data_IF_885072539791
#
_entry.id   IF_885072539791
#
_cell.length_a   1.000
_cell.length_b   1.000
_cell.length_c   1.000
_cell.angle_alpha   90.00
_cell.angle_beta   90.00
_cell.angle_gamma   90.00
#
_symmetry.space_group_name_H-M   'P 1'
#
loop_
_entity.id
_entity.type
_entity.pdbx_description
1 polymer ?
#
# COMPACT_ATOMS: atom_id res chain seq x y z
N UNK A 1 -0.69 7.51 14.02
CA UNK A 1 -0.25 7.34 12.55
C UNK A 1 -0.78 6.12 12.29
N UNK A 2 -1.01 5.64 10.93
CA UNK A 2 -1.66 4.39 10.42
C UNK A 2 -0.73 2.96 10.59
N UNK A 3 -0.70 1.96 11.20
CA UNK A 3 0.01 0.88 11.00
C UNK A 3 0.04 0.68 9.73
N UNK A 4 -0.98 0.42 9.24
CA UNK A 4 -0.70 0.27 7.62
C UNK A 4 -0.61 0.67 6.55
N UNK A 5 0.60 1.88 7.00
CA UNK A 5 1.07 3.22 5.91
C UNK A 5 2.22 2.40 5.34
N UNK A 6 1.94 2.67 3.89
CA UNK A 6 2.98 2.20 2.92
C UNK A 6 4.27 2.45 2.98
N UNK A 7 4.92 1.23 3.54
CA UNK A 7 6.79 2.02 3.54
C UNK A 7 7.26 1.82 2.45
N UNK A 8 6.76 1.91 0.95
CA UNK A 8 7.34 1.86 -0.43
C UNK A 8 6.36 2.63 -1.65
N UNK A 9 6.76 2.81 -2.18
CA UNK A 9 6.15 3.63 -3.27
C UNK A 9 5.66 2.60 -4.81
N UNK A 10 4.41 2.33 -4.82
CA UNK A 10 3.99 1.48 -6.11
C UNK A 10 3.60 1.89 -7.19
N UNK A 11 4.17 1.15 -8.65
CA UNK A 11 4.04 2.27 -9.80
C UNK A 11 3.62 1.04 -10.81
N UNK A 12 2.41 1.01 -11.15
CA UNK A 12 1.58 0.55 -12.50
C UNK A 12 1.85 0.95 -13.78
N UNK A 13 2.36 0.16 -14.20
CA UNK A 13 2.58 0.92 -16.03
C UNK A 13 1.09 -0.24 -16.97
N UNK A 14 0.27 0.60 -16.86
CA UNK A 14 -0.54 0.38 -18.46
C UNK A 14 -0.20 0.87 -19.82
N UNK A 15 0.30 -0.24 -20.76
CA UNK A 15 0.68 0.67 -22.08
C UNK A 15 -0.68 -0.67 -22.74
N UNK A 16 -1.42 0.50 -23.69
CA UNK A 16 -2.04 0.52 -24.45
C UNK A 16 -1.85 0.21 -25.87
N UNK A 17 -2.43 -0.04 -27.23
CA UNK A 17 -1.84 -0.17 -28.97
C UNK A 17 -3.26 -0.62 -28.82
N UNK A 18 -3.52 0.02 -29.90
CA UNK A 18 -4.82 0.40 -30.74
C UNK A 18 -4.74 0.67 -32.09
N UNK A 19 -4.45 -0.62 -32.61
CA UNK A 19 -4.31 -0.60 -34.35
C UNK A 19 -5.67 -0.26 -35.21
N UNK A 20 -5.68 0.69 -36.05
CA UNK A 20 -6.62 1.59 -36.94
C UNK A 20 -6.32 0.47 -37.95
N UNK A 21 -7.63 -0.41 -38.43
CA UNK A 21 -7.92 -0.88 -39.64
C UNK A 21 -7.97 -0.15 -41.31
N UNK A 22 -8.44 1.28 -40.79
CA UNK A 22 -9.22 1.98 -41.57
C UNK A 22 -7.77 3.03 -41.80
N UNK A 23 -6.95 3.21 -41.52
CA UNK A 23 -5.70 4.28 -41.48
C UNK A 23 -4.18 3.51 -41.41
N UNK A 24 -4.32 2.62 -41.12
CA UNK A 24 -3.07 1.61 -41.05
C UNK A 24 -2.18 2.01 -39.61
N UNK A 25 -3.17 2.92 -39.40
CA UNK A 25 -2.08 3.70 -37.58
C UNK A 25 -2.24 2.50 -36.83
N UNK A 26 -0.95 2.51 -36.23
CA UNK A 26 -1.12 2.21 -34.40
C UNK A 26 -0.87 3.53 -33.53
N UNK A 27 -1.80 3.38 -32.68
CA UNK A 27 -2.11 4.04 -32.10
C UNK A 27 -1.48 3.52 -30.46
N UNK A 28 -0.28 4.36 -29.71
CA UNK A 28 -0.16 4.08 -28.12
C UNK A 28 -0.06 4.77 -27.48
N UNK A 29 -1.01 4.40 -25.89
CA UNK A 29 -1.11 4.95 -25.10
C UNK A 29 -0.43 4.32 -23.78
N UNK A 30 -0.09 5.37 -22.68
CA UNK A 30 0.62 4.88 -21.69
C UNK A 30 -0.08 5.86 -20.20
N UNK A 31 -0.30 4.90 -19.28
CA UNK A 31 -1.02 4.96 -18.59
C UNK A 31 -0.20 4.57 -17.06
N UNK A 32 0.28 5.24 -15.95
CA UNK A 32 0.66 5.67 -15.26
C UNK A 32 0.24 6.02 -13.92
N UNK A 33 -0.08 4.69 -13.06
CA UNK A 33 -0.58 4.72 -11.57
C UNK A 33 0.15 4.98 -10.45
N UNK A 34 0.66 5.94 -9.79
CA UNK A 34 0.95 5.67 -8.83
C UNK A 34 0.41 5.98 -7.73
N UNK A 35 0.89 4.97 -6.43
CA UNK A 35 0.51 5.15 -5.05
C UNK A 35 2.26 5.19 -4.50
N UNK A 36 1.72 6.58 -4.21
CA UNK A 36 3.01 7.20 -3.06
C UNK A 36 3.37 6.60 -1.36
N UNK A 37 4.15 6.33 -0.96
CA UNK A 37 4.50 6.32 0.48
C UNK A 37 3.65 7.15 0.93
N UNK A 38 3.56 7.16 2.34
CA UNK A 38 2.98 8.65 3.68
C UNK A 38 4.23 9.68 3.68
N UNK A 39 4.20 10.87 3.39
CA UNK A 39 4.93 12.00 3.38
C UNK A 39 5.22 12.75 4.90
N UNK A 40 5.00 12.00 5.88
CA UNK A 40 4.67 11.97 7.28
C UNK A 40 6.46 12.54 7.73
N UNK A 41 6.60 13.33 8.76
CA UNK A 41 8.10 13.43 9.06
C UNK A 41 8.06 12.30 10.47
N UNK A 42 9.54 11.67 10.20
CA UNK A 42 9.61 11.16 11.20
C UNK A 42 10.41 10.86 12.35
N UNK A 43 10.08 12.25 12.90
CA UNK A 43 10.12 12.87 14.00
C UNK A 43 9.16 12.74 14.52
N UNK A 44 7.65 12.60 13.60
CA UNK A 44 6.19 12.53 15.07
C UNK A 44 5.73 10.56 14.81
N UNK A 45 7.13 9.84 14.24
CA UNK A 45 6.31 8.38 13.84
C UNK A 45 7.26 7.74 15.23
N UNK A 46 7.98 8.53 16.31
CA UNK A 46 9.21 7.94 17.32
C UNK A 46 9.80 6.41 17.03
N UNK A 47 10.36 6.43 15.48
CA UNK A 47 11.05 5.70 15.14
C UNK A 47 12.48 5.56 15.60
N UNK A 48 13.12 4.60 16.05
CA UNK A 48 14.23 4.35 16.12
C UNK A 48 15.08 3.21 15.67
N UNK A 49 16.57 3.50 15.86
CA UNK A 49 17.68 2.31 15.22
C UNK A 49 17.31 2.06 13.35
N UNK A 50 17.05 0.86 13.54
CA UNK A 50 16.19 -0.31 11.54
C UNK A 50 15.49 0.77 10.97
N UNK A 51 14.18 0.90 11.78
CA UNK A 51 12.97 1.68 11.48
C UNK A 51 13.01 3.17 10.77
N UNK A 52 14.24 3.59 11.54
CA UNK A 52 14.55 5.25 11.49
C UNK A 52 14.48 5.91 9.97
N UNK A 53 16.01 4.50 9.81
CA UNK A 53 16.66 4.65 8.40
C UNK A 53 15.92 4.49 7.13
N UNK A 54 14.97 2.81 7.52
CA UNK A 54 14.13 2.78 6.46
C UNK A 54 13.22 4.01 6.04
N UNK A 55 12.76 4.78 7.18
CA UNK A 55 11.74 5.73 7.04
C UNK A 55 12.78 6.79 6.77
N UNK A 56 13.98 7.03 6.83
CA UNK A 56 14.51 8.35 6.11
C UNK A 56 14.68 8.19 4.65
N UNK A 57 14.73 6.58 4.69
CA UNK A 57 15.04 5.96 2.79
C UNK A 57 13.83 6.36 2.11
N UNK A 58 12.82 6.29 2.68
CA UNK A 58 11.35 6.45 1.95
C UNK A 58 10.78 8.08 1.95
N UNK A 59 11.35 8.40 2.80
CA UNK A 59 11.39 9.92 2.82
C UNK A 59 11.89 10.90 1.70
N UNK A 60 13.34 9.98 1.22
CA UNK A 60 14.52 10.34 0.51
C UNK A 60 13.60 10.83 -0.82
N UNK A 61 12.80 9.29 -1.53
CA UNK A 61 11.96 9.99 -2.64
C UNK A 61 11.65 10.82 -2.83
N UNK A 62 10.29 10.80 -1.81
CA UNK A 62 9.39 12.08 -1.56
C UNK A 62 10.18 13.63 -1.90
N UNK A 63 10.88 13.73 -0.86
CA UNK A 63 12.03 15.53 -0.93
C UNK A 63 12.49 15.59 -1.96
N UNK A 64 13.09 14.51 -2.94
CA UNK A 64 13.36 14.34 -4.64
C UNK A 64 12.19 14.67 -5.37
N UNK A 65 11.05 14.47 -5.03
CA UNK A 65 9.98 15.31 -6.00
C UNK A 65 9.37 16.48 -5.70
N UNK A 66 9.87 16.32 -4.18
CA UNK A 66 9.68 18.06 -4.16
C UNK A 66 10.53 19.08 -4.80
N UNK A 67 11.26 18.76 -4.60
CA UNK A 67 12.87 19.36 -5.24
C UNK A 67 12.70 19.29 -6.54
N UNK A 68 12.22 18.45 -7.52
CA UNK A 68 12.04 18.31 -8.72
C UNK A 68 10.51 19.37 -8.85
N UNK A 69 9.79 19.46 -8.25
CA UNK A 69 8.60 20.38 -8.47
C UNK A 69 8.64 21.74 -8.55
N UNK A 70 9.79 22.07 -7.13
CA UNK A 70 10.25 23.84 -7.05
C UNK A 70 11.03 23.96 -7.77
N UNK A 71 12.21 23.19 -8.72
CA UNK A 71 12.73 23.44 -9.74
C UNK A 71 12.14 23.72 -11.12
N UNK A 72 10.61 22.78 -11.52
CA UNK A 72 10.31 23.53 -12.27
C UNK A 72 9.08 24.20 -12.42
N UNK A 73 8.96 24.88 -11.26
CA UNK A 73 8.05 26.05 -10.96
C UNK A 73 8.75 27.49 -10.58
N UNK A 74 10.16 27.46 -10.84
CA UNK A 74 11.03 28.42 -10.59
C UNK A 74 11.26 29.14 -11.52
N UNK A 75 11.27 30.42 -12.21
CA UNK A 75 11.76 31.12 -13.43
C UNK A 75 12.31 30.43 -14.50
N UNK A 76 13.36 29.99 -14.23
CA UNK A 76 14.69 29.20 -14.97
C UNK A 76 15.53 28.34 -14.29
N UNK A 77 14.74 26.99 -14.11
CA UNK A 77 15.74 25.88 -13.83
C UNK A 77 16.93 25.68 -14.91
N UNK A 78 17.88 25.95 -13.97
CA UNK A 78 18.93 25.30 -14.94
C UNK A 78 19.39 23.88 -15.30
N UNK A 79 18.69 23.15 -14.09
CA UNK A 79 18.50 21.51 -14.14
C UNK A 79 17.75 20.95 -13.39
N UNK A 80 16.95 20.01 -13.52
CA UNK A 80 15.78 19.41 -12.87
C UNK A 80 16.13 18.07 -12.00
N UNK A 81 16.19 18.01 -10.91
CA UNK A 81 17.57 16.92 -10.39
C UNK A 81 16.24 15.96 -10.78
N UNK A 82 16.08 15.03 -11.45
CA UNK A 82 15.08 13.80 -11.72
C UNK A 82 15.85 12.26 -11.25
N UNK A 83 17.15 12.96 -11.42
CA UNK A 83 18.39 11.63 -11.14
C UNK A 83 18.67 11.62 -9.47
N UNK A 84 18.13 12.59 -8.38
CA UNK A 84 18.01 12.27 -7.05
C UNK A 84 17.14 10.96 -6.57
N UNK A 85 16.28 10.48 -7.36
CA UNK A 85 15.70 9.13 -7.25
C UNK A 85 15.02 8.28 -8.22
N UNK A 86 15.01 6.99 -8.17
CA UNK A 86 14.38 6.23 -9.45
C UNK A 86 12.82 6.68 -9.61
N UNK A 87 12.07 7.32 -8.36
CA UNK A 87 10.46 7.49 -8.49
C UNK A 87 10.74 8.93 -9.74
N UNK A 88 11.23 9.58 -8.79
CA UNK A 88 11.71 11.06 -9.73
C UNK A 88 11.98 10.87 -11.41
N UNK A 89 12.72 9.95 -11.70
CA UNK A 89 13.24 9.34 -12.92
C UNK A 89 12.36 8.79 -14.12
N UNK A 90 10.99 7.59 -13.15
CA UNK A 90 9.71 6.73 -13.96
C UNK A 90 8.55 8.44 -14.41
N UNK A 91 8.50 9.40 -13.18
CA UNK A 91 8.14 10.12 -13.30
C UNK A 91 8.86 11.67 -14.36
N UNK A 92 9.52 11.43 -15.05
CA UNK A 92 10.15 12.21 -15.27
C UNK A 92 9.08 12.79 -16.50
N UNK A 93 8.38 11.69 -17.22
CA UNK A 93 7.54 12.26 -18.58
C UNK A 93 6.14 13.06 -17.85
N UNK A 94 5.70 12.92 -16.46
CA UNK A 94 4.53 13.52 -15.92
C UNK A 94 5.16 14.69 -15.13
N UNK A 95 5.71 14.61 -14.96
CA UNK A 95 7.01 16.23 -14.29
C UNK A 95 6.91 17.12 -15.14
N UNK A 96 6.58 17.58 -16.25
CA UNK A 96 7.03 19.08 -17.04
C UNK A 96 7.50 18.12 -18.13
N UNK A 97 7.26 16.58 -18.56
CA UNK A 97 7.59 16.10 -20.26
C UNK A 97 6.38 15.88 -21.19
N UNK A 98 6.26 15.07 -21.69
CA UNK A 98 5.04 14.96 -22.83
C UNK A 98 3.76 14.00 -22.14
N UNK A 99 3.91 13.85 -21.11
CA UNK A 99 2.25 13.22 -20.67
C UNK A 99 1.66 14.36 -19.86
N UNK A 100 0.09 13.86 -20.20
CA UNK A 100 -0.81 14.48 -19.15
C UNK A 100 -0.79 14.10 -17.68
N UNK A 101 -1.00 14.56 -17.43
CA UNK A 101 -0.51 14.51 -15.49
C UNK A 101 -1.80 15.05 -14.41
N UNK A 102 -2.05 14.28 -13.34
CA UNK A 102 -3.45 14.69 -12.52
C UNK A 102 -2.59 13.66 -10.85
N UNK A 103 -2.48 15.29 -9.90
CA UNK A 103 -2.11 14.54 -8.54
C UNK A 103 -3.32 14.86 -7.62
N UNK A 104 -3.81 13.17 -6.98
CA UNK A 104 -4.33 13.76 -5.91
C UNK A 104 -4.16 13.88 -4.80
N UNK A 105 -4.88 14.91 -3.99
CA UNK A 105 -4.16 15.15 -2.59
C UNK A 105 -4.88 14.48 -1.66
N UNK A 106 -4.38 13.38 -0.82
CA UNK A 106 -5.06 12.79 0.19
C UNK A 106 -4.53 13.72 1.41
N UNK A 107 -5.51 14.39 2.20
CA UNK A 107 -5.03 15.16 3.57
C UNK A 107 -5.95 14.63 4.56
N UNK A 108 -5.81 14.77 6.22
CA UNK A 108 -6.30 14.28 7.02
C UNK A 108 -6.91 15.44 7.55
N UNK A 109 -8.55 15.60 7.67
CA UNK A 109 -9.23 16.14 8.55
C UNK A 109 -9.22 17.04 9.51
N UNK A 110 -8.33 16.47 10.54
CA UNK A 110 -8.39 16.51 12.00
C UNK A 110 -7.23 17.53 12.10
N UNK A 111 -7.15 18.32 13.38
CA UNK A 111 -6.46 19.51 13.68
C UNK A 111 -5.24 19.42 14.09
N UNK A 112 -4.87 17.75 14.68
CA UNK A 112 -3.44 17.56 14.82
C UNK A 112 -2.24 17.05 13.57
N UNK A 113 -3.26 16.79 12.51
CA UNK A 113 -2.68 17.03 11.45
C UNK A 113 -2.63 17.64 10.16
N UNK A 114 -2.95 18.85 11.07
CA UNK A 114 -3.02 20.30 10.11
C UNK A 114 -1.94 20.79 9.39
N UNK A 115 -0.47 20.95 10.10
CA UNK A 115 0.53 20.78 9.55
C UNK A 115 0.63 20.05 8.23
N UNK A 116 0.70 19.04 8.19
CA UNK A 116 1.03 17.75 7.25
C UNK A 116 -0.08 18.03 6.46
N UNK A 117 -1.11 18.19 6.59
CA UNK A 117 -2.82 18.47 5.64
C UNK A 117 -2.11 20.03 4.68
N UNK A 118 -1.66 20.69 5.36
CA UNK A 118 -1.38 22.65 5.05
C UNK A 118 0.10 22.22 3.76
N UNK A 119 1.19 21.28 4.13
CA UNK A 119 2.27 20.66 3.36
C UNK A 119 2.00 19.77 1.92
N UNK A 120 0.95 18.91 2.11
CA UNK A 120 0.48 17.98 0.85
C UNK A 120 -0.29 19.45 0.09
N UNK A 121 -0.94 20.49 0.68
CA UNK A 121 -2.15 21.36 -0.34
C UNK A 121 -0.93 22.20 -1.14
N UNK A 122 0.15 22.77 -0.37
CA UNK A 122 1.00 23.57 -0.89
C UNK A 122 1.93 22.78 -1.91
N UNK A 123 2.19 21.82 -1.70
CA UNK A 123 2.89 20.59 -2.91
C UNK A 123 1.88 20.55 -3.84
N UNK A 124 0.58 20.47 -3.76
CA UNK A 124 -0.55 20.75 -4.61
C UNK A 124 -0.66 21.73 -5.56
N UNK A 125 -0.66 22.88 -5.10
CA UNK A 125 -0.67 24.30 -5.80
C UNK A 125 0.61 24.30 -6.13
N UNK A 126 1.89 23.81 -6.04
CA UNK A 126 2.88 23.69 -6.64
C UNK A 126 2.69 23.18 -8.16
N UNK A 127 2.28 21.71 -7.71
CA UNK A 127 2.54 21.21 -8.70
C UNK A 127 1.33 21.09 -9.62
N UNK A 128 0.31 21.91 -9.60
CA UNK A 128 -0.56 22.51 -10.48
C UNK A 128 0.21 23.52 -11.42
N UNK A 129 1.16 24.27 -11.39
CA UNK A 129 2.17 25.28 -12.00
C UNK A 129 2.91 24.73 -12.80
N UNK A 130 2.95 23.19 -12.98
CA UNK A 130 4.48 22.46 -13.99
C UNK A 130 3.83 22.38 -14.82
N UNK A 131 4.17 23.22 -16.06
CA UNK A 131 3.49 23.31 -17.42
C UNK A 131 4.03 21.70 -18.32
N UNK A 132 3.40 21.09 -18.69
CA UNK A 132 3.37 19.28 -19.50
C UNK A 132 3.21 19.54 -21.33
N UNK A 133 3.87 19.10 -21.89
CA UNK A 133 3.63 19.46 -23.64
C UNK A 133 3.25 17.83 -23.70
N UNK A 134 2.00 17.92 -23.58
CA UNK A 134 1.24 15.95 -23.72
C UNK A 134 1.88 16.01 -26.09
N UNK A 135 2.13 15.04 -25.95
CA UNK A 135 2.74 14.22 -27.40
C UNK A 135 1.79 13.40 -28.04
N UNK A 136 0.93 13.03 -28.58
CA UNK A 136 0.81 11.79 -29.20
C UNK A 136 1.72 11.31 -29.91
N UNK A 137 1.73 10.01 -29.26
CA UNK A 137 3.21 9.26 -29.79
C UNK A 137 2.18 8.52 -31.10
N UNK A 138 2.68 8.55 -32.73
CA UNK A 138 2.16 7.94 -33.68
C UNK A 138 3.61 6.82 -34.21
N UNK A 139 3.23 5.56 -33.61
CA UNK A 139 3.50 4.71 -34.27
C UNK A 139 3.58 4.49 -35.31
N UNK A 140 4.50 5.48 -36.31
CA UNK A 140 4.53 5.19 -37.80
C UNK A 140 5.38 3.72 -37.99
N UNK A 141 4.56 2.47 -37.91
CA UNK A 141 5.04 1.31 -38.64
C UNK A 141 4.68 1.22 -40.42
N UNK A 142 5.01 1.22 -40.71
CA UNK A 142 5.13 0.74 -42.26
C UNK A 142 4.99 -0.40 -42.20
N UNK A 143 3.77 -0.96 -42.64
CA UNK A 143 2.85 -2.26 -43.22
C UNK A 143 2.96 -3.39 -41.99
N UNK A 144 1.79 -3.58 -41.59
CA UNK A 144 1.59 -5.01 -40.89
C UNK A 144 0.26 -5.26 -41.63
N UNK A 145 0.03 -6.28 -42.12
CA UNK A 145 -1.16 -6.93 -43.17
C UNK A 145 -2.51 -6.76 -41.83
N UNK A 146 -3.51 -6.56 -42.68
CA UNK A 146 -4.96 -6.68 -42.04
C UNK A 146 -5.28 -7.52 -41.13
N UNK A 147 -6.54 -7.89 -40.16
CA UNK A 147 -7.03 -8.75 -39.72
C UNK A 147 -8.14 -9.05 -40.48
N UNK A 148 -8.56 -10.12 -40.86
CA UNK A 148 -9.67 -10.13 -41.35
C UNK A 148 -10.79 -10.76 -40.12
N UNK A 149 -11.85 -9.69 -40.06
CA UNK A 149 -13.19 -10.04 -39.53
C UNK A 149 -13.64 -11.19 -39.66
N UNK A 150 -13.87 -11.51 -38.03
CA UNK A 150 -14.84 -13.08 -37.96
C UNK A 150 -16.59 -12.73 -38.78
N UNK A 151 -16.82 -13.47 -39.35
CA UNK A 151 -18.15 -13.59 -39.51
C UNK A 151 -18.55 -14.73 -38.62
N UNK A 152 -19.69 -14.36 -37.69
CA UNK A 152 -20.64 -15.25 -37.14
C UNK A 152 -21.67 -16.42 -38.31
N UNK A 153 -21.33 -17.77 -38.06
CA UNK A 153 -22.20 -18.39 -39.18
C UNK A 153 -22.49 -19.65 -38.10
N UNK A 154 -23.59 -19.42 -37.68
CA UNK A 154 -24.45 -20.94 -37.54
C UNK A 154 -25.16 -22.15 -37.89
N UNK A 155 -24.72 -23.47 -37.85
CA UNK A 155 -25.17 -24.71 -38.29
C UNK A 155 -25.98 -24.82 -39.54
N UNK A 156 -26.03 -25.70 -40.26
CA UNK A 156 -26.78 -26.48 -40.60
C UNK A 156 -26.08 -27.22 -41.46
N UNK A 157 -26.97 -28.71 -41.77
CA UNK A 157 -27.01 -30.15 -41.59
C UNK A 157 -26.72 -30.75 -43.23
N UNK A 158 -26.02 -31.81 -43.29
CA UNK A 158 -26.00 -32.50 -44.20
C UNK A 158 -25.67 -33.05 -45.77
N UNK A 159 -25.01 -33.94 -46.32
CA UNK A 159 -25.23 -34.79 -47.34
C UNK A 159 -24.46 -35.06 -48.63
N UNK A 160 -23.98 -36.31 -48.40
CA UNK A 160 -23.12 -36.91 -50.20
C UNK A 160 -21.65 -36.82 -50.61
N UNK A 161 -21.47 -38.11 -50.36
CA UNK A 161 -19.97 -38.32 -50.73
C UNK A 161 -19.79 -38.96 -52.49
N UNK A 162 -19.19 -39.66 -52.91
CA UNK A 162 -17.53 -39.35 -53.23
C UNK A 162 -16.69 -38.68 -54.81
N UNK A 163 -16.03 -38.64 -54.96
CA UNK A 163 -14.99 -38.35 -55.75
C UNK A 163 -13.60 -37.85 -55.56
N UNK A 164 -12.70 -39.01 -55.82
CA UNK A 164 -11.38 -38.93 -55.90
C UNK A 164 -10.56 -38.22 -56.21
N UNK A 165 -9.01 -38.13 -55.64
CA UNK A 165 -7.43 -38.25 -55.93
C UNK A 165 -6.81 -36.86 -56.11
N UNK A 166 -5.82 -37.06 -55.44
CA UNK A 166 -4.34 -36.13 -55.44
C UNK A 166 -3.85 -35.60 -54.21
N UNK A 167 -2.90 -36.64 -53.72
CA UNK A 167 -1.90 -36.34 -53.23
C UNK A 167 -1.68 -35.56 -51.64
N UNK A 168 0.14 -35.56 -51.07
CA UNK A 168 -0.17 -34.60 -50.28
C UNK A 168 -0.50 -34.65 -49.01
N UNK A 169 0.08 -34.83 -47.72
CA UNK A 169 -0.60 -34.86 -46.18
C UNK A 169 0.70 -33.82 -45.94
N UNK A 170 -0.37 -32.53 -45.16
CA UNK A 170 0.23 -31.62 -44.30
C UNK A 170 -0.88 -31.56 -42.94
N UNK A 171 -0.28 -31.58 -42.32
CA UNK A 171 -0.96 -31.70 -40.67
C UNK A 171 -1.04 -30.06 -40.20
N UNK A 172 -1.93 -29.82 -40.18
CA UNK A 172 -2.56 -28.19 -39.81
C UNK A 172 -2.02 -28.45 -38.03
N UNK A 173 -1.35 -27.42 -38.00
CA UNK A 173 -1.32 -26.79 -37.00
C UNK A 173 -0.95 -25.44 -36.61
N UNK A 174 -2.42 -24.52 -36.04
CA UNK A 174 -3.03 -23.53 -35.67
C UNK A 174 -1.59 -22.42 -35.58
N UNK A 175 -1.22 -20.77 -36.12
CA UNK A 175 -0.17 -20.02 -35.46
C UNK A 175 -1.33 -18.94 -35.19
N UNK A 176 -1.02 -19.06 -33.69
CA UNK A 176 -1.71 -17.64 -32.83
C UNK A 176 -0.49 -16.95 -32.82
N UNK A 177 -0.35 -15.30 -32.21
CA UNK A 177 0.02 -14.96 -31.53
C UNK A 177 1.86 -14.35 -31.37
N UNK A 178 1.57 -13.58 -32.61
CA UNK A 178 3.06 -12.73 -33.03
C UNK A 178 3.86 -12.81 -31.03
N UNK A 179 4.75 -13.37 -30.78
CA UNK A 179 5.46 -13.36 -28.79
C UNK A 179 6.02 -12.27 -29.61
N UNK A 180 6.77 -11.36 -29.01
CA UNK A 180 7.73 -10.49 -29.08
C UNK A 180 8.65 -11.80 -28.33
N UNK A 181 10.13 -11.65 -29.20
CA UNK A 181 10.60 -13.13 -29.18
C UNK A 181 11.84 -13.03 -27.62
N UNK A 182 11.21 -12.87 -26.83
CA UNK A 182 12.08 -13.13 -25.57
C UNK A 182 13.48 -13.93 -25.66
N UNK A 183 13.35 -14.72 -26.64
CA UNK A 183 14.91 -15.58 -26.82
C UNK A 183 15.93 -14.97 -27.70
N UNK A 184 15.42 -13.84 -28.30
CA UNK A 184 16.29 -12.54 -28.87
C UNK A 184 16.55 -11.93 -28.18
N UNK A 185 16.36 -11.15 -26.98
CA UNK A 185 16.63 -10.20 -25.39
C UNK A 185 17.27 -11.28 -24.82
N UNK A 186 17.51 -12.52 -24.48
CA UNK A 186 17.76 -13.48 -23.73
C UNK A 186 19.31 -13.17 -24.20
N UNK A 187 19.54 -14.07 -25.67
CA UNK A 187 20.73 -13.68 -26.41
C UNK A 187 21.27 -12.87 -26.80
N UNK A 188 20.66 -11.91 -26.46
CA UNK A 188 21.56 -10.44 -27.07
C UNK A 188 22.28 -10.16 -25.51
N UNK A 189 21.02 -9.96 -24.69
CA UNK A 189 21.86 -9.66 -23.05
C UNK A 189 23.28 -10.74 -22.95
N UNK A 190 23.14 -11.83 -23.20
CA UNK A 190 24.04 -12.83 -22.72
C UNK A 190 25.45 -12.52 -23.35
N UNK A 191 25.44 -12.80 -24.99
CA UNK A 191 26.08 -12.16 -25.55
C UNK A 191 26.81 -10.88 -25.27
N UNK A 192 26.68 -9.66 -24.77
CA UNK A 192 27.32 -8.60 -24.30
C UNK A 192 27.86 -9.10 -23.36
N UNK A 193 27.39 -9.82 -22.32
CA UNK A 193 28.13 -10.47 -20.94
C UNK A 193 29.36 -11.20 -21.21
N UNK A 194 29.25 -12.14 -22.41
CA UNK A 194 29.97 -12.99 -22.77
C UNK A 194 31.17 -11.93 -23.39
N UNK A 195 31.40 -10.88 -23.93
CA UNK A 195 31.90 -9.87 -24.56
C UNK A 195 33.03 -8.93 -22.91
N UNK A 196 32.02 -9.24 -21.95
CA UNK A 196 33.03 -8.29 -20.76
C UNK A 196 33.01 -9.63 -19.59
N UNK A 197 32.96 -10.64 -19.62
CA UNK A 197 33.03 -11.91 -17.99
C UNK A 197 33.54 -12.84 -19.07
N UNK A 198 34.22 -13.85 -18.24
CA UNK A 198 34.38 -15.24 -18.23
C UNK A 198 33.41 -16.05 -18.64
N UNK A 199 32.94 -16.85 -19.37
CA UNK A 199 31.68 -17.79 -19.51
C UNK A 199 31.34 -18.85 -18.40
N UNK A 200 32.41 -18.70 -17.27
CA UNK A 200 31.49 -19.71 -16.02
C UNK A 200 31.08 -18.05 -15.21
N UNK A 201 31.41 -17.49 -15.53
CA UNK A 201 30.94 -16.15 -14.70
C UNK A 201 29.46 -15.62 -15.39
N UNK A 202 29.21 -15.96 -17.14
CA UNK A 202 28.04 -15.82 -17.49
C UNK A 202 26.89 -16.64 -16.95
N UNK A 203 27.44 -17.67 -17.02
CA UNK A 203 26.38 -19.06 -17.16
C UNK A 203 25.60 -19.27 -15.59
N UNK A 204 26.60 -18.80 -14.61
CA UNK A 204 26.17 -18.69 -13.21
C UNK A 204 25.34 -17.20 -12.91
N UNK A 205 25.63 -16.15 -14.07
CA UNK A 205 24.92 -15.19 -14.13
C UNK A 205 23.33 -15.62 -14.42
N UNK A 206 23.31 -15.60 -15.61
CA UNK A 206 22.32 -16.78 -16.57
C UNK A 206 21.18 -17.24 -15.46
N UNK A 207 22.00 -18.07 -14.32
CA UNK A 207 21.03 -18.81 -13.77
C UNK A 207 20.74 -18.32 -12.80
N UNK A 208 21.30 -17.52 -12.12
CA UNK A 208 21.02 -16.13 -11.21
C UNK A 208 19.51 -15.43 -12.11
N UNK A 209 20.03 -14.80 -13.08
CA UNK A 209 19.13 -14.11 -13.62
C UNK A 209 17.61 -14.50 -14.09
N UNK A 210 17.82 -16.02 -14.53
CA UNK A 210 16.38 -17.02 -14.45
C UNK A 210 15.87 -17.30 -12.82
N UNK A 211 16.43 -17.03 -11.76
CA UNK A 211 16.20 -17.43 -11.16
C UNK A 211 15.45 -16.52 -10.44
N UNK A 212 15.98 -15.20 -10.66
CA UNK A 212 15.23 -13.85 -9.74
C UNK A 212 14.54 -13.39 -10.95
N UNK A 213 13.57 -13.80 -12.20
CA UNK A 213 12.92 -13.99 -13.01
C UNK A 213 12.96 -12.55 -13.93
N UNK A 214 14.51 -12.45 -14.19
CA UNK A 214 15.02 -11.21 -15.12
C UNK A 214 15.12 -11.82 -16.26
N UNK A 215 15.73 -13.19 -16.84
CA UNK A 215 15.46 -13.58 -17.96
C UNK A 215 14.64 -14.85 -17.92
N UNK A 216 13.38 -14.79 -18.87
CA UNK A 216 13.05 -15.34 -18.89
C UNK A 216 13.09 -16.72 -20.05
N UNK A 217 12.73 -18.80 -19.17
CA UNK A 217 13.51 -19.47 -19.36
C UNK A 217 12.09 -20.69 -19.91
N UNK A 218 12.02 -20.85 -21.05
CA UNK A 218 10.24 -21.31 -21.64
C UNK A 218 10.29 -22.81 -21.19
N UNK A 219 11.67 -23.20 -20.54
CA UNK A 219 11.96 -24.56 -20.59
C UNK A 219 12.07 -25.17 -19.13
N UNK A 220 12.98 -24.04 -18.23
CA UNK A 220 12.18 -23.79 -16.78
C UNK A 220 10.40 -23.87 -16.62
N UNK A 221 10.19 -25.26 -15.95
CA UNK A 221 8.82 -25.29 -15.33
C UNK A 221 9.00 -24.33 -14.26
N UNK A 222 7.51 -23.42 -14.91
CA UNK A 222 7.23 -22.02 -13.90
C UNK A 222 7.06 -23.15 -12.39
N UNK A 223 7.69 -22.55 -11.69
CA UNK A 223 7.50 -22.96 -9.90
C UNK A 223 5.96 -22.35 -9.89
N UNK A 224 4.85 -23.51 -9.99
CA UNK A 224 3.40 -23.22 -9.98
C UNK A 224 3.40 -21.89 -9.37
N UNK A 225 2.82 -20.69 -10.03
CA UNK A 225 2.77 -19.33 -9.52
C UNK A 225 1.43 -19.71 -8.07
N UNK A 226 0.42 -20.52 -8.38
CA UNK A 226 -0.65 -20.65 -7.87
C UNK A 226 -0.17 -22.10 -6.35
N UNK A 227 0.90 -22.13 -6.37
CA UNK A 227 1.25 -23.04 -5.13
C UNK A 227 2.34 -21.80 -4.49
N UNK A 228 3.12 -21.07 -4.91
CA UNK A 228 3.98 -20.14 -4.32
C UNK A 228 2.61 -19.16 -3.70
N UNK A 229 1.78 -18.65 -4.67
CA UNK A 229 0.72 -17.51 -3.71
C UNK A 229 -0.28 -18.51 -2.72
N UNK A 230 -0.53 -19.56 -2.80
CA UNK A 230 -1.09 -20.76 -1.85
C UNK A 230 -0.26 -20.62 -0.37
N UNK A 231 0.87 -21.19 -0.58
CA UNK A 231 2.13 -21.06 0.46
C UNK A 231 2.33 -19.88 1.05
N UNK A 232 2.25 -18.59 0.60
CA UNK A 232 2.13 -17.53 1.42
C UNK A 232 0.85 -17.33 1.89
N UNK A 233 0.18 -17.54 1.47
CA UNK A 233 -1.83 -17.06 2.17
C UNK A 233 -1.63 -18.15 3.02
N UNK A 234 -1.48 -19.40 2.79
CA UNK A 234 -1.64 -20.40 4.16
C UNK A 234 -1.24 -19.69 5.01
N UNK A 235 0.43 -19.61 4.80
CA UNK A 235 1.41 -19.28 6.01
C UNK A 235 0.87 -17.69 6.82
N UNK A 236 -0.04 -17.09 5.99
CA UNK A 236 -0.55 -15.80 6.59
C UNK A 236 -2.23 -15.96 7.25
N UNK A 237 -2.75 -17.12 6.83
CA UNK A 237 -3.51 -17.50 7.29
C UNK A 237 -3.41 -18.19 9.02
N UNK A 238 -2.34 -18.65 9.09
CA UNK A 238 -1.92 -19.86 9.94
C UNK A 238 -1.49 -18.43 10.59
N UNK A 239 -0.43 -17.81 10.84
CA UNK A 239 -0.41 -16.81 12.08
C UNK A 239 -1.50 -16.02 12.10
N UNK A 240 -2.30 -15.28 11.39
CA UNK A 240 -3.68 -14.86 11.52
C UNK A 240 -4.53 -15.50 12.68
N UNK A 241 -4.70 -16.45 12.48
CA UNK A 241 -5.18 -17.75 13.24
C UNK A 241 -4.97 -17.67 14.84
N UNK A 242 -3.36 -18.03 14.60
CA UNK A 242 -2.89 -18.01 16.41
C UNK A 242 -3.11 -16.72 17.30
N UNK A 243 -2.72 -15.14 16.35
CA UNK A 243 -2.73 -14.02 16.95
C UNK A 243 -4.17 -13.93 17.67
N UNK A 244 -5.17 -14.59 16.50
CA UNK A 244 -6.88 -14.56 17.08
C UNK A 244 -6.97 -15.24 18.19
N UNK A 245 -6.26 -16.46 18.32
CA UNK A 245 -6.33 -17.13 19.92
C UNK A 245 -5.70 -16.72 20.87
N UNK A 246 -4.27 -16.21 20.43
CA UNK A 246 -3.97 -15.80 21.95
C UNK A 246 -4.67 -13.93 22.55
N UNK A 247 -5.54 -13.52 21.18
CA UNK A 247 -5.97 -12.77 21.48
C UNK A 247 -7.19 -12.76 22.62
N UNK A 248 -7.51 -13.71 21.91
CA UNK A 248 -9.07 -14.36 22.63
C UNK A 248 -8.87 -14.81 24.08
N UNK A 249 -7.93 -14.97 24.26
CA UNK A 249 -7.12 -16.05 25.62
C UNK A 249 -7.18 -14.45 26.51
N UNK A 250 -6.87 -13.32 26.02
CA UNK A 250 -6.12 -12.25 26.75
C UNK A 250 -7.47 -11.66 27.06
N UNK A 251 -8.32 -11.78 26.34
CA UNK A 251 -9.65 -10.87 26.48
C UNK A 251 -10.43 -11.56 27.65
N UNK A 252 -10.47 -13.25 27.45
CA UNK A 252 -10.79 -14.11 28.38
C UNK A 252 -10.38 -13.77 29.89
N UNK A 253 -8.95 -13.52 30.09
CA UNK A 253 -8.23 -13.39 31.06
C UNK A 253 -8.80 -11.72 32.17
N UNK A 254 -8.77 -10.84 31.20
CA UNK A 254 -8.98 -9.47 31.22
C UNK A 254 -10.69 -9.08 31.69
N UNK A 255 -11.41 -10.32 31.09
CA UNK A 255 -12.97 -10.50 31.30
C UNK A 255 -12.60 -10.89 33.08
N UNK A 256 -12.39 -11.98 33.71
CA UNK A 256 -12.06 -12.42 34.71
C UNK A 256 -11.65 -11.60 35.57
N UNK A 257 -10.38 -10.92 35.68
CA UNK A 257 -10.11 -9.54 36.08
C UNK A 257 -11.12 -8.76 36.96
N UNK A 258 -11.56 -8.21 35.37
CA UNK A 258 -12.67 -7.33 35.90
C UNK A 258 -13.89 -7.71 36.84
N UNK A 259 -14.44 -8.83 36.75
CA UNK A 259 -15.03 -9.55 37.02
C UNK A 259 -14.94 -9.69 38.52
N UNK A 260 -13.90 -10.52 38.71
CA UNK A 260 -13.07 -10.08 40.31
C UNK A 260 -12.92 -8.80 41.18
N UNK A 261 -12.61 -7.77 40.22
CA UNK A 261 -12.25 -6.44 40.60
C UNK A 261 -13.78 -5.69 41.07
N UNK A 262 -14.65 -5.78 40.18
CA UNK A 262 -15.99 -5.80 40.30
C UNK A 262 -16.62 -6.26 41.91
N UNK A 263 -16.66 -7.54 41.92
CA UNK A 263 -17.11 -8.39 43.49
C UNK A 263 -16.06 -7.67 44.63
N UNK A 264 -15.07 -7.35 44.22
CA UNK A 264 -14.17 -6.32 45.10
C UNK A 264 -14.50 -5.28 46.08
N UNK A 265 -14.92 -4.30 44.70
CA UNK A 265 -15.54 -2.99 44.70
C UNK A 265 -16.79 -3.28 45.24
N UNK A 266 -17.88 -4.49 45.37
CA UNK A 266 -19.34 -4.38 45.91
C UNK A 266 -19.02 -4.65 47.36
N UNK A 267 -17.94 -6.08 47.42
CA UNK A 267 -17.43 -5.66 49.18
C UNK A 267 -17.26 -4.07 49.92
N UNK A 268 -16.15 -4.11 48.93
CA UNK A 268 -15.52 -2.70 49.35
C UNK A 268 -16.85 -1.67 50.03
N UNK A 269 -18.01 -1.28 49.20
CA UNK A 269 -19.00 -0.55 49.04
C UNK A 269 -20.16 -0.76 50.47
N UNK A 270 -19.95 -2.22 50.03
CA UNK A 270 -20.74 -2.77 51.62
C UNK A 270 -20.16 -2.64 52.58
N UNK A 271 -18.90 -2.69 52.98
CA UNK A 271 -17.82 -2.25 54.65
C UNK A 271 -18.24 -1.25 54.42
N UNK A 272 -18.20 -0.05 53.54
CA UNK A 272 -18.35 1.66 53.86
C UNK A 272 -19.93 1.89 54.53
N UNK A 273 -20.73 1.02 53.40
CA UNK A 273 -22.10 1.49 54.35
C UNK A 273 -22.46 0.92 55.53
N UNK A 274 -22.17 0.15 55.82
CA UNK A 274 -21.64 -0.56 57.19
C UNK A 274 -21.30 0.32 58.34
N UNK A 275 -20.50 0.75 58.19
CA UNK A 275 -19.27 1.47 58.77
C UNK A 275 -20.13 3.09 58.74
N UNK A 276 -20.95 3.58 58.17
CA UNK A 276 -21.59 4.66 57.89
C UNK A 276 -22.82 4.54 58.78
N UNK A 277 -23.18 3.28 59.03
CA UNK A 277 -24.59 3.13 59.86
C UNK A 277 -23.93 2.95 61.37
N UNK A 278 -22.90 2.31 61.55
CA UNK A 278 -21.92 2.26 62.98
C UNK A 278 -22.15 3.88 63.22
N UNK A 279 -21.14 4.85 62.71
CA UNK A 279 -20.78 6.13 63.44
C UNK A 279 -22.10 6.83 63.11
N UNK A 280 -23.28 6.84 62.29
CA UNK A 280 -24.74 7.97 62.83
C UNK A 280 -25.10 6.86 64.08
N UNK A 281 -25.03 5.87 64.41
CA UNK A 281 -25.79 4.46 65.62
C UNK A 281 -25.14 5.51 66.96
N UNK A 282 -23.26 5.33 66.73
CA UNK A 282 -22.77 5.99 68.23
C UNK A 282 -22.85 7.58 68.51
N UNK A 283 -23.56 8.20 67.20
CA UNK A 283 -23.57 9.90 67.37
C UNK A 283 -24.95 9.66 67.91
N UNK A 284 -26.17 9.29 68.27
CA UNK A 284 -26.97 8.93 68.67
C UNK A 284 -26.92 8.64 70.43
N UNK A 285 -25.39 7.36 70.37
CA UNK A 285 -25.75 7.40 71.99
C UNK A 285 -24.46 8.29 72.63
N UNK A 286 -23.88 9.04 72.22
CA UNK A 286 -22.93 9.55 72.87
C UNK A 286 -24.10 11.26 73.06
N UNK A 287 -25.04 11.43 72.64
CA UNK A 287 -25.98 12.51 73.08
C UNK A 287 -27.03 12.22 74.57
N UNK A 288 -27.07 10.98 74.89
CA UNK A 288 -27.69 10.56 76.06
C UNK A 288 -26.67 9.95 77.09
N UNK A 289 -25.32 10.89 77.77
CA UNK A 289 -24.74 10.85 78.97
C UNK A 289 -24.11 11.59 79.39
N UNK A 290 -24.62 11.38 80.66
CA UNK A 290 -25.02 12.35 81.45
C UNK A 290 -24.13 13.78 82.04
N UNK A 291 -25.57 14.05 82.86
CA UNK A 291 -25.73 15.75 83.16
C UNK A 291 -25.70 14.74 84.40
N UNK A 292 -24.83 15.09 85.59
CA UNK A 292 -25.00 15.29 86.89
C UNK A 292 -25.81 16.20 87.85
N UNK A 293 -27.02 15.73 88.19
CA UNK A 293 -27.87 16.58 89.07
C UNK A 293 -27.27 17.05 90.75
N UNK A 294 -26.57 18.10 90.97
CA UNK A 294 -26.06 18.27 92.29
C UNK A 294 -25.46 19.53 92.17
N UNK A 295 -26.03 20.45 93.40
CA UNK A 295 -25.27 21.84 94.24
C UNK A 295 -26.34 22.83 93.46
N UNK A 296 -27.52 23.55 93.67
CA UNK A 296 -27.63 24.52 95.23
C UNK A 296 -26.97 25.57 94.62
N UNK A 297 -27.59 26.36 95.07
CA UNK A 297 -28.61 27.10 96.10
C UNK A 297 -29.48 28.75 95.21
N UNK A 298 -30.61 29.15 96.18
CA UNK A 298 -31.10 30.39 95.84
C UNK A 298 -30.92 31.58 96.62
N UNK A 299 -30.15 32.53 96.20
CA UNK A 299 -30.43 33.81 97.18
C UNK A 299 -30.27 35.21 95.75
N UNK A 300 -31.28 36.47 95.55
CA UNK A 300 -31.90 36.83 95.88
C UNK A 300 -31.72 38.76 96.00
N UNK A 301 -32.75 39.31 95.68
CA UNK A 301 -32.91 40.73 95.83
C UNK A 301 -31.96 41.46 95.73
N UNK A 302 -32.32 43.19 94.67
CA UNK A 302 -32.98 44.12 94.70
C UNK A 302 -32.85 44.61 93.43
N UNK A 303 -33.51 45.52 93.09
CA UNK A 303 -33.71 46.45 92.06
C UNK A 303 -33.01 48.00 92.09
N UNK A 304 -32.61 48.66 91.35
CA UNK A 304 -32.97 49.74 90.47
C UNK A 304 -32.22 49.94 89.47
#
# INVERSE_FOLDING_TARGET
MNLASSRSHCVYIFSVQHGSTADDKVRAGKIVLVDLAGSEKVEKTGAEGRVLDEAKTINKSLSALGNVINALTTAKPNHVPYRDSKLTRILQDALGGSSRAALLCCCSPSSSNAPESLSTIRFGTRTKLIKTLPKLIPNEVDSVKKPTCYSHDQDDLCGRAPSKAGSSQSEVSDPSLDSYDHDDLRDRILSKLRLSLKEEDVDLLEELFVQEGIIFDPDAAMPDIDLAFQDVASRQIVSLVQTVEELTETVQELTDENEKLRHQLEFAQEIAARAQCATADRSRGALFGFVPAAVLRPFGFVPD
#
